data_IF_389719208718
#
_entry.id   IF_389719208718
#
_cell.length_a   1.000
_cell.length_b   1.000
_cell.length_c   1.000
_cell.angle_alpha   90.00
_cell.angle_beta   90.00
_cell.angle_gamma   90.00
#
_symmetry.space_group_name_H-M   'P 1'
#
loop_
_entity.id
_entity.type
_entity.pdbx_description
1 polymer ?
#
# COMPACT_ATOMS: atom_id res chain seq x y z
N UNK A 1 40.63 21.22 3.03
CA UNK A 1 39.33 20.30 2.68
C UNK A 1 39.55 18.90 3.96
N UNK A 2 38.85 19.46 4.65
CA UNK A 2 38.91 18.67 6.20
C UNK A 2 37.79 16.96 5.49
N UNK A 3 38.77 15.83 5.17
CA UNK A 3 38.06 14.78 5.19
C UNK A 3 37.31 14.45 6.57
N UNK A 4 36.03 13.94 6.67
CA UNK A 4 35.01 13.62 7.96
C UNK A 4 35.32 12.29 7.49
N UNK A 5 35.87 11.56 9.29
CA UNK A 5 36.46 10.23 9.06
C UNK A 5 35.36 9.32 9.14
N UNK A 6 36.19 8.31 7.63
CA UNK A 6 34.72 6.99 7.55
C UNK A 6 34.27 6.54 8.77
N UNK A 7 32.40 6.90 8.85
CA UNK A 7 31.80 6.23 10.42
C UNK A 7 31.80 4.68 10.07
N UNK A 8 31.81 4.20 9.15
CA UNK A 8 31.88 3.24 9.24
C UNK A 8 32.65 1.64 10.24
N UNK A 9 33.79 2.77 10.17
CA UNK A 9 35.36 1.94 10.88
C UNK A 9 35.63 2.82 11.99
N UNK A 10 34.60 3.57 12.27
CA UNK A 10 34.91 4.48 13.44
C UNK A 10 34.13 3.45 15.33
N UNK A 11 33.61 2.20 14.58
CA UNK A 11 32.86 1.51 15.54
C UNK A 11 33.32 0.10 15.41
N UNK A 12 34.71 -0.19 16.06
CA UNK A 12 35.90 -0.97 16.31
C UNK A 12 35.06 -1.72 18.04
N UNK A 13 35.03 -2.89 18.02
CA UNK A 13 34.67 -3.86 19.12
C UNK A 13 34.91 -3.10 20.60
N UNK A 14 36.24 -2.90 20.64
CA UNK A 14 36.45 -2.00 21.35
C UNK A 14 35.82 -1.47 22.10
N UNK A 15 35.46 0.12 21.12
CA UNK A 15 34.77 1.21 21.47
C UNK A 15 33.21 0.81 21.52
N UNK A 16 33.09 -0.40 20.99
CA UNK A 16 31.27 -0.81 21.40
C UNK A 16 31.19 -1.30 22.69
N UNK A 17 32.35 -1.82 23.42
CA UNK A 17 32.63 -2.33 24.65
C UNK A 17 32.55 -1.39 25.86
N UNK A 18 33.78 -0.67 25.68
CA UNK A 18 33.50 0.75 26.14
C UNK A 18 32.11 1.52 26.31
N UNK A 19 31.87 2.09 25.73
CA UNK A 19 30.31 2.25 25.26
C UNK A 19 28.97 1.62 25.92
N UNK A 20 29.02 0.27 25.62
CA UNK A 20 28.53 -0.44 26.90
C UNK A 20 28.40 -0.70 28.16
N UNK A 21 29.83 -0.32 28.78
CA UNK A 21 30.14 -0.04 30.17
C UNK A 21 29.75 1.23 30.21
N UNK A 22 29.56 1.98 29.81
CA UNK A 22 29.32 3.82 30.19
C UNK A 22 27.64 3.40 30.05
N UNK A 23 27.08 3.20 29.10
CA UNK A 23 25.46 2.81 29.19
C UNK A 23 25.51 2.29 30.35
N UNK A 24 26.25 1.27 30.56
CA UNK A 24 25.38 0.33 32.15
C UNK A 24 25.89 0.82 33.22
N UNK A 25 26.58 1.93 33.27
CA UNK A 25 27.26 2.84 34.75
C UNK A 25 26.08 3.71 34.75
N UNK A 26 25.91 4.90 33.41
CA UNK A 26 25.21 5.87 33.47
C UNK A 26 23.63 6.25 33.45
N UNK A 27 23.42 4.14 33.32
CA UNK A 27 21.79 3.93 33.24
C UNK A 27 20.79 4.91 32.39
N UNK A 28 21.28 5.66 31.35
CA UNK A 28 20.06 6.96 30.94
C UNK A 28 18.92 6.75 30.85
N UNK A 29 18.28 5.36 30.73
CA UNK A 29 16.92 5.18 30.67
C UNK A 29 15.94 5.20 32.27
N UNK A 30 17.17 5.30 33.32
CA UNK A 30 16.37 5.56 34.40
C UNK A 30 16.05 7.54 34.73
N UNK A 31 16.73 8.25 33.42
CA UNK A 31 16.48 9.45 33.63
C UNK A 31 15.67 9.80 32.22
N UNK A 32 14.37 8.91 31.54
CA UNK A 32 13.87 9.39 30.47
C UNK A 32 12.97 9.75 31.15
N UNK A 33 12.45 10.91 30.71
CA UNK A 33 11.15 11.68 30.42
C UNK A 33 10.29 11.37 29.25
N UNK A 34 10.04 10.52 29.17
CA UNK A 34 9.11 9.61 28.06
C UNK A 34 7.77 9.79 28.57
N UNK A 35 6.75 9.08 28.16
CA UNK A 35 5.51 9.53 28.53
C UNK A 35 5.03 8.07 29.28
N UNK A 36 4.47 8.22 30.31
CA UNK A 36 4.80 7.38 31.39
C UNK A 36 3.41 6.80 31.91
N UNK A 37 1.57 7.92 31.50
CA UNK A 37 0.63 7.90 31.22
C UNK A 37 0.33 6.93 29.81
N UNK A 38 -1.01 6.49 29.29
CA UNK A 38 -1.11 5.28 28.54
C UNK A 38 -2.03 6.66 27.50
N UNK A 39 -2.50 7.64 28.04
CA UNK A 39 -2.45 8.82 26.68
C UNK A 39 -1.62 9.31 26.48
N UNK A 40 0.03 9.53 26.83
CA UNK A 40 1.11 10.02 26.61
C UNK A 40 1.61 9.13 26.05
N UNK A 41 1.88 7.82 25.94
CA UNK A 41 2.09 6.49 25.36
C UNK A 41 1.27 6.96 23.69
N UNK A 42 -0.27 6.76 24.23
CA UNK A 42 -0.73 6.71 22.53
C UNK A 42 -0.68 7.93 21.97
N UNK A 43 -0.63 9.11 22.63
CA UNK A 43 0.11 10.32 21.75
C UNK A 43 1.88 9.92 21.10
N UNK A 44 2.21 9.72 21.66
CA UNK A 44 3.88 9.46 20.95
C UNK A 44 3.70 8.44 20.54
N UNK A 45 2.91 7.38 20.02
CA UNK A 45 2.89 6.64 19.11
C UNK A 45 2.69 7.23 17.58
N UNK A 46 1.79 8.23 17.52
CA UNK A 46 1.35 8.85 16.50
C UNK A 46 2.53 9.18 15.92
N UNK A 47 3.81 9.72 16.32
CA UNK A 47 4.56 10.08 15.31
C UNK A 47 5.02 9.65 14.21
N UNK A 48 4.33 8.36 13.62
CA UNK A 48 4.74 7.97 12.66
C UNK A 48 3.66 8.48 11.22
N UNK A 49 2.57 9.43 12.19
CA UNK A 49 1.20 8.81 11.53
C UNK A 49 1.30 10.75 11.50
N UNK A 50 2.47 11.58 10.70
CA UNK A 50 3.12 12.55 10.61
C UNK A 50 1.85 13.21 9.64
N UNK A 51 1.56 14.25 9.50
CA UNK A 51 0.37 14.91 8.89
C UNK A 51 0.61 15.22 7.07
N UNK A 52 1.89 15.61 6.93
CA UNK A 52 2.92 15.61 5.84
C UNK A 52 2.23 14.44 4.85
N UNK A 53 2.65 12.71 5.53
CA UNK A 53 1.96 12.51 4.92
C UNK A 53 0.54 12.01 4.45
N UNK A 54 0.02 12.12 5.40
CA UNK A 54 -1.72 12.43 5.33
C UNK A 54 -2.06 13.50 3.88
N UNK A 55 -1.58 14.71 3.91
CA UNK A 55 -1.97 15.38 3.11
C UNK A 55 -1.38 15.08 2.09
N UNK A 56 -0.17 14.22 1.28
CA UNK A 56 0.12 13.59 -0.23
C UNK A 56 -0.05 12.75 -0.51
N UNK A 57 -1.10 11.68 0.87
CA UNK A 57 -1.47 10.58 0.59
C UNK A 57 -3.07 10.64 0.09
N UNK A 58 -3.61 11.95 0.57
CA UNK A 58 -5.44 11.66 0.47
C UNK A 58 -6.16 11.70 -0.90
N UNK A 59 -5.44 12.05 -1.32
CA UNK A 59 -5.80 12.34 -2.92
C UNK A 59 -5.75 11.13 -3.60
N UNK A 60 -4.58 10.36 -3.66
CA UNK A 60 -3.94 8.77 -3.77
C UNK A 60 -5.37 7.69 -3.23
N UNK A 61 -5.55 7.93 -2.02
CA UNK A 61 -6.71 7.72 -1.55
C UNK A 61 -8.27 8.02 -2.12
N UNK A 62 -8.16 8.79 -2.51
CA UNK A 62 -9.79 9.69 -2.92
C UNK A 62 -9.57 8.68 -4.63
N UNK A 63 -8.71 8.93 -5.24
CA UNK A 63 -8.04 8.06 -6.57
C UNK A 63 -8.88 6.44 -6.40
N UNK A 64 -7.75 5.92 -5.41
CA UNK A 64 -8.15 4.19 -5.51
C UNK A 64 -9.52 4.18 -5.14
N UNK A 65 -10.13 4.54 -3.94
CA UNK A 65 -11.23 4.33 -4.29
C UNK A 65 -12.54 5.15 -5.26
N UNK A 66 -12.17 5.30 -6.04
CA UNK A 66 -12.89 6.05 -7.66
C UNK A 66 -12.70 4.48 -8.36
N UNK A 67 -11.08 4.52 -8.22
CA UNK A 67 -10.78 3.13 -9.32
C UNK A 67 -11.68 2.14 -8.81
N UNK A 68 -11.48 1.54 -7.24
CA UNK A 68 -11.80 0.52 -6.91
C UNK A 68 -13.62 0.06 -7.21
N UNK A 69 -14.39 1.38 -7.37
CA UNK A 69 -15.96 1.22 -7.45
C UNK A 69 -15.99 1.14 -8.86
N UNK A 70 -15.49 1.47 -9.96
CA UNK A 70 -15.59 1.14 -11.33
C UNK A 70 -15.45 -0.45 -11.64
N UNK A 71 -14.14 -0.55 -10.95
CA UNK A 71 -13.88 -2.22 -11.28
C UNK A 71 -15.18 -3.14 -10.59
N UNK A 72 -15.40 -2.92 -9.29
CA UNK A 72 -16.95 -3.12 -8.53
C UNK A 72 -17.60 -3.17 -9.68
N UNK A 73 -17.86 -2.44 -10.90
CA UNK A 73 -19.28 -2.16 -11.71
C UNK A 73 -19.16 -2.60 -12.92
N UNK A 74 -17.97 -2.81 -13.21
CA UNK A 74 -17.21 -3.89 -14.47
C UNK A 74 -17.29 -5.14 -13.97
N UNK A 75 -16.75 -5.64 -13.05
CA UNK A 75 -16.81 -7.33 -12.92
C UNK A 75 -18.64 -7.53 -12.34
N UNK A 76 -19.66 -6.85 -12.52
CA UNK A 76 -20.82 -7.41 -12.34
C UNK A 76 -21.67 -7.13 -13.49
N UNK A 77 -20.62 -6.77 -14.80
CA UNK A 77 -21.32 -6.42 -16.49
C UNK A 77 -20.53 -8.08 -16.63
N UNK A 78 -21.82 -8.74 -17.23
CA UNK A 78 -20.75 -10.16 -17.78
C UNK A 78 -21.16 -9.85 -18.81
N UNK A 79 -20.33 -9.28 -20.00
CA UNK A 79 -20.49 -8.79 -21.03
C UNK A 79 -20.03 -9.56 -22.14
N UNK A 80 -19.24 -11.17 -21.30
CA UNK A 80 -19.24 -12.31 -21.95
C UNK A 80 -20.61 -13.25 -22.52
N UNK A 81 -21.54 -13.14 -21.27
CA UNK A 81 -22.70 -13.50 -21.25
C UNK A 81 -23.52 -13.03 -23.03
N UNK A 82 -23.89 -11.33 -22.31
CA UNK A 82 -24.34 -11.06 -23.72
C UNK A 82 -23.81 -10.93 -25.10
N UNK A 83 -22.31 -10.98 -24.87
CA UNK A 83 -21.71 -11.50 -26.26
C UNK A 83 -22.33 -12.70 -26.84
N UNK A 84 -22.13 -13.80 -25.98
CA UNK A 84 -22.66 -15.22 -25.98
C UNK A 84 -23.88 -15.27 -26.81
N UNK A 85 -24.83 -14.53 -26.50
CA UNK A 85 -26.39 -14.44 -26.50
C UNK A 85 -26.27 -13.72 -28.38
N UNK A 86 -25.59 -12.85 -28.33
CA UNK A 86 -25.57 -11.83 -29.80
C UNK A 86 -24.88 -13.11 -30.96
N UNK A 87 -24.34 -13.76 -30.67
CA UNK A 87 -23.51 -15.02 -31.06
C UNK A 87 -24.28 -15.83 -31.67
N UNK A 88 -25.12 -16.64 -30.61
CA UNK A 88 -26.48 -17.66 -31.07
C UNK A 88 -27.38 -16.80 -31.52
N UNK A 89 -28.15 -15.45 -31.71
CA UNK A 89 -28.71 -14.90 -32.26
C UNK A 89 -28.39 -14.89 -33.96
N UNK A 90 -27.02 -14.71 -34.09
CA UNK A 90 -26.61 -13.92 -35.52
C UNK A 90 -27.11 -15.34 -35.95
N UNK A 91 -25.86 -16.55 -35.63
CA UNK A 91 -26.08 -18.27 -35.89
C UNK A 91 -27.56 -18.65 -36.34
N UNK A 92 -28.63 -18.39 -34.97
CA UNK A 92 -29.89 -18.85 -35.88
C UNK A 92 -30.38 -17.98 -36.71
N UNK A 93 -30.28 -16.88 -36.91
CA UNK A 93 -30.55 -15.98 -38.34
C UNK A 93 -30.03 -16.30 -39.57
N UNK A 94 -28.55 -16.66 -39.31
CA UNK A 94 -27.62 -17.67 -40.28
C UNK A 94 -28.54 -18.76 -41.10
N UNK A 95 -28.34 -19.29 -40.20
CA UNK A 95 -29.33 -20.99 -40.07
C UNK A 95 -30.60 -20.83 -40.81
N UNK A 96 -31.32 -19.84 -40.36
CA UNK A 96 -32.90 -19.27 -40.88
C UNK A 96 -32.99 -18.91 -42.48
N UNK A 97 -32.07 -18.08 -42.75
CA UNK A 97 -31.61 -17.54 -44.01
C UNK A 97 -31.25 -18.78 -44.97
N UNK A 98 -30.31 -19.74 -44.74
CA UNK A 98 -29.70 -21.04 -45.35
C UNK A 98 -30.69 -21.76 -45.96
N UNK A 99 -31.46 -21.86 -44.62
CA UNK A 99 -32.85 -22.94 -44.87
C UNK A 99 -34.26 -22.42 -45.51
N UNK A 100 -33.94 -20.80 -45.87
CA UNK A 100 -34.90 -19.81 -46.21
C UNK A 100 -34.49 -20.07 -47.77
N UNK A 101 -33.54 -20.30 -48.85
CA UNK A 101 -32.88 -19.92 -49.68
C UNK A 101 -33.23 -21.19 -50.50
N UNK A 102 -33.22 -22.85 -49.62
CA UNK A 102 -32.58 -23.88 -50.16
C UNK A 102 -34.27 -24.08 -50.68
N UNK A 103 -35.18 -23.53 -50.05
CA UNK A 103 -36.53 -23.62 -50.49
C UNK A 103 -37.12 -22.72 -52.00
N UNK A 104 -36.74 -22.33 -52.62
CA UNK A 104 -36.65 -21.49 -54.05
C UNK A 104 -36.09 -22.21 -54.82
#
# INVERSE_FOLDING_TARGET
>A
MTTSPNYKNSWTLERRKKQRERIMQNKPWLKSTGPITDDGKKASSQNARSSFIKFSCAELDQLMKKQDKVLRKLSKLDFEQEKQDLENEIAGIKTILESGTARN
#
